data_IF_233507470488
#
_entry.id   IF_233507470488
#
_cell.length_a   1.000
_cell.length_b   1.000
_cell.length_c   1.000
_cell.angle_alpha   90.00
_cell.angle_beta   90.00
_cell.angle_gamma   90.00
#
_symmetry.space_group_name_H-M   'P 1'
#
loop_
_entity.id
_entity.type
_entity.pdbx_description
1 polymer ?
#
# COMPACT_ATOMS: atom_id res chain seq x y z
N UNK A 1 9.78 -19.42 9.72
CA UNK A 1 9.71 -20.73 8.56
C UNK A 1 8.98 -21.71 9.41
N UNK A 2 7.79 -22.56 8.68
CA UNK A 2 7.36 -23.23 9.38
C UNK A 2 6.01 -23.36 9.93
N UNK A 3 5.44 -21.51 10.12
CA UNK A 3 4.52 -21.26 11.29
C UNK A 3 3.18 -21.88 10.69
N UNK A 4 2.92 -22.01 9.31
CA UNK A 4 2.07 -21.74 8.50
C UNK A 4 2.54 -23.47 7.76
N UNK A 5 2.11 -24.59 7.94
CA UNK A 5 2.19 -25.92 6.75
C UNK A 5 1.69 -25.55 5.38
N UNK A 6 2.37 -25.62 4.41
CA UNK A 6 1.97 -25.26 2.85
C UNK A 6 0.80 -26.31 2.46
N UNK A 7 0.12 -27.45 3.00
CA UNK A 7 -0.77 -27.99 2.80
C UNK A 7 -1.73 -27.59 3.34
N UNK A 8 -1.57 -26.56 4.26
CA UNK A 8 -2.88 -26.08 5.37
C UNK A 8 -3.62 -24.95 3.46
N UNK A 9 -2.56 -24.36 3.29
CA UNK A 9 -3.14 -23.84 1.82
C UNK A 9 -4.22 -24.33 0.95
N UNK A 10 -3.77 -25.45 0.36
CA UNK A 10 -4.94 -26.55 -0.20
C UNK A 10 -6.22 -26.46 0.31
N UNK A 11 -6.68 -26.46 1.90
CA UNK A 11 -7.56 -26.00 2.09
C UNK A 11 -8.69 -24.96 1.48
N UNK A 12 -7.92 -23.49 1.25
CA UNK A 12 -8.53 -22.71 1.33
C UNK A 12 -9.44 -22.26 0.08
N UNK A 13 -9.91 -21.60 -0.76
CA UNK A 13 -11.17 -21.03 -1.71
C UNK A 13 -10.02 -21.03 -3.03
N UNK A 14 -10.92 -21.20 -4.16
CA UNK A 14 -9.77 -21.23 -5.46
C UNK A 14 -9.64 -19.77 -5.53
N UNK A 15 -8.47 -20.13 -6.38
CA UNK A 15 -7.89 -18.60 -6.62
C UNK A 15 -6.99 -18.09 -5.20
N UNK A 16 -6.61 -18.83 -4.55
CA UNK A 16 -6.21 -17.98 -3.16
C UNK A 16 -5.46 -17.11 -3.21
N UNK A 17 -5.38 -16.41 -2.02
CA UNK A 17 -4.33 -14.97 -2.58
C UNK A 17 -3.48 -14.79 -0.70
N UNK A 18 -2.25 -15.51 -0.82
CA UNK A 18 -1.71 -15.11 0.42
C UNK A 18 -0.44 -14.92 0.95
N UNK A 19 -0.42 -13.79 2.07
CA UNK A 19 0.66 -12.70 2.37
C UNK A 19 1.03 -12.73 3.39
N UNK A 20 2.18 -13.47 3.09
CA UNK A 20 3.27 -14.42 4.41
C UNK A 20 4.24 -12.86 4.46
N UNK A 21 3.55 -12.39 5.61
CA UNK A 21 4.77 -10.96 5.78
C UNK A 21 5.74 -10.99 7.30
N UNK A 22 5.93 -11.84 7.52
CA UNK A 22 6.92 -12.19 8.82
C UNK A 22 8.35 -12.26 8.43
N UNK A 23 9.42 -11.30 9.02
CA UNK A 23 10.59 -10.77 8.39
C UNK A 23 11.46 -11.83 9.48
N UNK A 24 12.74 -12.02 9.07
CA UNK A 24 13.41 -12.12 8.16
C UNK A 24 12.62 -13.52 7.14
N UNK A 25 11.99 -14.82 7.73
CA UNK A 25 11.40 -15.46 7.20
C UNK A 25 9.85 -15.56 7.53
N UNK A 26 9.23 -15.93 6.14
CA UNK A 26 7.79 -15.64 5.97
C UNK A 26 7.17 -17.11 6.74
N UNK A 27 6.27 -16.65 6.62
CA UNK A 27 5.31 -17.29 7.56
C UNK A 27 5.70 -19.06 6.90
N UNK A 28 5.32 -18.96 5.59
CA UNK A 28 5.42 -20.22 4.34
C UNK A 28 6.22 -19.79 3.57
N UNK A 29 7.25 -20.54 2.93
CA UNK A 29 7.93 -20.02 1.83
C UNK A 29 7.44 -19.92 0.64
N UNK A 30 7.80 -19.14 -0.33
CA UNK A 30 6.87 -18.91 -1.56
C UNK A 30 6.89 -20.19 -2.30
N UNK A 31 7.94 -20.64 -2.66
CA UNK A 31 7.88 -21.80 -3.03
C UNK A 31 7.40 -22.90 -2.63
N UNK A 32 7.14 -23.37 -1.12
CA UNK A 32 6.33 -23.98 -1.23
C UNK A 32 4.61 -23.69 -1.40
N UNK A 33 4.07 -22.36 -1.02
CA UNK A 33 2.87 -22.30 -1.40
C UNK A 33 2.65 -21.94 -2.96
N UNK A 34 2.91 -21.58 -3.36
CA UNK A 34 3.21 -21.81 -5.15
C UNK A 34 2.00 -22.57 -5.72
N UNK A 35 2.56 -23.89 -5.17
CA UNK A 35 1.64 -24.56 -5.83
C UNK A 35 0.47 -25.11 -5.46
N UNK A 36 -0.09 -24.04 -4.14
CA UNK A 36 -1.44 -24.06 -3.76
C UNK A 36 -2.43 -22.32 -3.79
N UNK A 37 -1.78 -21.61 -4.24
CA UNK A 37 -2.06 -20.27 -3.89
C UNK A 37 -1.91 -19.80 -5.76
N UNK A 38 -3.13 -19.03 -5.80
CA UNK A 38 -3.03 -18.03 -6.79
C UNK A 38 -1.95 -16.78 -7.50
N UNK A 39 -1.85 -16.39 -6.08
CA UNK A 39 -1.18 -15.08 -5.57
C UNK A 39 -0.33 -15.01 -4.23
N UNK A 40 0.80 -14.68 -4.25
CA UNK A 40 1.73 -15.08 -2.79
C UNK A 40 2.33 -13.32 -3.12
N UNK A 41 2.43 -12.76 -1.93
CA UNK A 41 3.13 -11.75 -1.50
C UNK A 41 3.97 -11.67 -0.37
N UNK A 42 5.34 -10.89 0.30
CA UNK A 42 6.16 -11.45 1.46
C UNK A 42 6.47 -10.27 1.73
N UNK A 43 7.51 -9.60 2.56
CA UNK A 43 8.04 -8.62 2.93
C UNK A 43 9.27 -8.73 2.48
N UNK A 44 9.59 -9.52 1.95
CA UNK A 44 11.80 -9.48 1.13
C UNK A 44 11.43 -9.37 -0.58
N UNK A 45 12.76 -8.39 -0.62
CA UNK A 45 12.84 -7.80 -1.97
C UNK A 45 13.17 -8.63 -3.08
N UNK A 46 13.82 -9.97 -2.72
CA UNK A 46 14.10 -11.01 -3.54
C UNK A 46 12.69 -11.56 -4.29
N UNK A 47 11.56 -11.34 -4.06
CA UNK A 47 10.44 -11.99 -4.35
C UNK A 47 9.65 -11.06 -5.07
N UNK A 48 8.70 -11.52 -5.66
CA UNK A 48 7.73 -10.52 -6.75
C UNK A 48 6.30 -10.12 -5.55
N UNK A 49 5.41 -9.44 -6.20
CA UNK A 49 4.42 -8.42 -4.88
C UNK A 49 5.23 -8.21 -3.58
N UNK A 50 6.30 -7.60 -3.48
CA UNK A 50 6.92 -7.50 -2.49
C UNK A 50 6.04 -5.86 -1.32
N UNK A 51 5.39 -6.51 0.06
CA UNK A 51 4.95 -5.81 0.64
C UNK A 51 5.57 -4.85 1.53
N UNK A 52 5.95 -3.40 1.34
CA UNK A 52 6.82 -2.69 2.05
C UNK A 52 5.65 -1.15 2.36
N UNK A 53 6.24 -0.88 3.39
CA UNK A 53 5.78 0.47 3.98
C UNK A 53 6.39 1.52 3.79
N UNK A 54 7.72 1.18 2.82
CA UNK A 54 8.23 2.51 2.12
C UNK A 54 7.22 2.73 0.94
N UNK A 55 6.56 2.49 0.05
CA UNK A 55 5.53 2.89 -0.57
C UNK A 55 4.80 3.46 -0.21
N UNK A 56 3.93 3.66 1.13
CA UNK A 56 3.00 4.59 2.07
C UNK A 56 3.77 5.84 2.97
N UNK A 57 4.64 5.54 3.43
CA UNK A 57 5.61 6.33 4.10
C UNK A 57 5.62 7.85 3.88
N UNK A 58 6.42 7.65 2.45
CA UNK A 58 7.18 9.10 1.65
C UNK A 58 5.88 9.91 1.60
N UNK A 59 4.62 9.07 0.58
CA UNK A 59 3.65 9.78 0.35
C UNK A 59 2.72 10.13 0.96
N UNK A 60 2.01 9.62 2.62
CA UNK A 60 0.98 9.73 3.26
C UNK A 60 1.30 11.18 4.29
N UNK A 61 3.38 10.82 4.38
CA UNK A 61 3.08 12.36 5.17
C UNK A 61 3.47 13.67 4.41
N UNK A 62 3.95 13.45 3.00
CA UNK A 62 3.59 14.62 2.36
C UNK A 62 2.77 15.04 1.73
N UNK A 63 1.74 13.99 1.41
CA UNK A 63 0.13 14.80 1.52
C UNK A 63 -0.69 15.32 3.30
N UNK A 64 -0.22 14.79 3.71
CA UNK A 64 -0.08 15.14 5.20
C UNK A 64 -0.40 17.19 5.21
N UNK A 65 1.15 16.67 5.19
CA UNK A 65 2.07 18.40 5.13
C UNK A 65 1.04 19.13 4.23
N UNK A 66 1.26 18.84 2.97
CA UNK A 66 1.07 19.77 1.72
C UNK A 66 -0.70 19.96 2.07
N UNK A 67 -1.51 19.21 2.95
CA UNK A 67 -2.87 19.51 3.18
C UNK A 67 -2.97 20.67 4.38
N UNK A 68 -1.94 20.43 5.19
CA UNK A 68 -1.63 21.39 6.33
C UNK A 68 -2.68 20.51 7.74
N UNK A 69 -2.69 19.22 7.11
CA UNK A 69 -3.57 18.31 7.95
C UNK A 69 -3.34 18.30 9.85
N UNK A 70 -3.69 18.64 10.69
CA UNK A 70 -3.32 18.52 12.04
C UNK A 70 -2.91 16.67 12.21
N UNK A 71 -3.66 15.63 11.59
CA UNK A 71 -3.11 14.30 12.05
C UNK A 71 -3.72 13.21 10.65
N UNK A 72 -2.55 12.59 10.82
CA UNK A 72 -3.11 11.61 9.78
C UNK A 72 -4.52 10.54 10.05
N UNK A 73 -5.25 10.52 9.89
CA UNK A 73 -6.69 9.94 10.01
C UNK A 73 -7.10 8.39 9.70
N UNK A 74 -7.45 7.43 9.65
CA UNK A 74 -8.09 5.97 9.29
C UNK A 74 -8.01 5.99 7.75
N UNK A 75 -8.82 6.96 7.54
CA UNK A 75 -9.30 7.43 5.77
C UNK A 75 -8.45 7.85 5.12
N UNK A 76 -7.41 8.51 5.66
CA UNK A 76 -6.25 9.02 5.24
C UNK A 76 -5.02 8.09 4.56
N UNK A 77 -5.24 7.01 5.84
CA UNK A 77 -4.60 5.63 5.10
C UNK A 77 -5.01 4.59 4.17
N UNK A 78 -6.43 4.56 4.14
CA UNK A 78 -7.04 4.15 3.10
C UNK A 78 -7.02 4.60 1.68
N UNK A 79 -6.91 5.95 2.02
CA UNK A 79 -6.47 7.16 0.43
C UNK A 79 -5.20 6.61 0.38
N UNK A 80 -4.40 6.46 0.65
CA UNK A 80 -2.98 6.01 0.45
C UNK A 80 -2.57 4.82 0.08
N UNK A 81 -3.57 3.82 0.74
CA UNK A 81 -2.98 2.06 0.22
C UNK A 81 -4.11 2.32 -1.29
N UNK A 82 -5.06 2.92 -1.51
CA UNK A 82 -5.66 3.14 -2.51
C UNK A 82 -4.94 4.18 -3.49
N UNK A 83 -4.21 4.54 -3.49
CA UNK A 83 -2.80 5.61 -4.26
C UNK A 83 -1.78 4.64 -4.50
N UNK A 84 -1.48 3.54 -3.87
CA UNK A 84 -0.64 2.60 -4.16
C UNK A 84 -1.59 1.74 -5.35
N UNK A 85 -2.52 1.34 -5.19
CA UNK A 85 -3.18 0.40 -5.93
C UNK A 85 -3.54 1.25 -7.44
N UNK A 86 -3.37 2.27 -7.76
CA UNK A 86 -3.59 3.23 -8.28
C UNK A 86 -2.47 3.22 -9.21
N UNK A 87 -1.40 2.84 -9.19
CA UNK A 87 -0.09 2.69 -9.43
C UNK A 87 0.40 1.89 -10.85
N UNK A 88 -0.70 0.55 -10.09
CA UNK A 88 -0.73 -0.63 -11.14
C UNK A 88 -1.67 -0.36 -12.44
N UNK A 89 -1.45 -0.37 -13.38
CA UNK A 89 -2.35 -0.33 -14.53
C UNK A 89 -2.90 -1.71 -14.41
N UNK A 90 -4.26 -1.38 -15.20
CA UNK A 90 -4.89 -2.59 -16.00
C UNK A 90 -4.25 -3.69 -16.58
N UNK A 91 -3.17 -3.04 -17.43
CA UNK A 91 -1.79 -3.62 -18.08
C UNK A 91 -1.09 -4.55 -17.92
N UNK A 92 -0.58 -4.14 -16.72
CA UNK A 92 0.30 -4.52 -16.16
C UNK A 92 0.18 -5.18 -15.03
N UNK A 93 -0.64 -5.18 -14.46
CA UNK A 93 -1.42 -6.39 -13.22
C UNK A 93 -1.90 -7.60 -13.74
N UNK A 94 -0.63 -8.80 -13.34
CA UNK A 94 -0.94 -10.13 -13.38
C UNK A 94 -0.45 -10.54 -12.01
N UNK A 95 -0.43 -11.67 -11.84
CA UNK A 95 -0.25 -12.66 -10.30
C UNK A 95 1.11 -12.68 -9.79
N UNK A 96 1.75 -12.10 -10.20
CA UNK A 96 3.53 -11.74 -9.96
C UNK A 96 3.33 -10.12 -9.63
N UNK A 97 2.78 -9.25 -10.28
CA UNK A 97 2.38 -8.10 -10.27
C UNK A 97 1.24 -7.82 -9.88
N UNK A 98 1.17 -7.27 -7.79
CA UNK A 98 -0.03 -6.58 -7.43
C UNK A 98 -0.01 -5.71 -7.12
N UNK A 99 1.00 -5.41 -6.75
CA UNK A 99 2.00 -3.94 -5.73
C UNK A 99 2.99 -3.32 -6.94
N UNK A 100 3.52 -1.80 -6.77
CA UNK A 100 4.17 -1.83 -7.19
C UNK A 100 5.63 -1.66 -6.52
N UNK A 101 6.43 -1.38 -7.30
CA UNK A 101 7.84 -1.53 -7.03
C UNK A 101 8.26 -0.07 -5.91
N UNK A 102 9.00 -0.45 -5.03
CA UNK A 102 9.34 0.34 -4.02
C UNK A 102 10.35 1.74 -4.66
N UNK A 103 10.77 1.49 -5.99
CA UNK A 103 11.89 2.19 -7.01
C UNK A 103 10.69 2.79 -7.70
N UNK A 104 9.17 2.60 -8.07
CA UNK A 104 8.38 3.27 -8.65
C UNK A 104 8.53 4.81 -8.25
N UNK A 105 8.75 5.42 -9.06
CA UNK A 105 8.64 7.10 -8.84
C UNK A 105 7.15 7.41 -8.70
N UNK A 106 6.26 6.94 -8.69
CA UNK A 106 4.64 7.29 -9.02
C UNK A 106 3.85 7.48 -7.99
N UNK A 107 4.56 6.12 -7.25
CA UNK A 107 3.79 5.61 -6.18
C UNK A 107 3.43 7.08 -4.96
N UNK A 108 5.19 7.39 -4.38
CA UNK A 108 4.99 8.81 -3.48
C UNK A 108 3.77 9.88 -3.69
N UNK A 109 4.46 10.19 -5.15
CA UNK A 109 3.48 11.36 -5.57
C UNK A 109 1.75 11.33 -5.71
N UNK A 110 1.58 9.94 -6.49
CA UNK A 110 -0.14 9.79 -6.05
C UNK A 110 -0.72 9.25 -4.82
N UNK A 111 0.13 8.59 -4.00
CA UNK A 111 -0.69 8.68 -2.73
C UNK A 111 -0.20 9.81 -1.86
N UNK A 112 0.69 11.02 -1.99
CA UNK A 112 0.47 11.94 -1.10
C UNK A 112 -0.77 12.70 -2.02
N UNK A 113 -1.35 12.65 -3.30
CA UNK A 113 -2.52 13.78 -3.97
C UNK A 113 -3.18 12.74 -3.53
N UNK A 114 -3.94 11.28 -3.16
CA UNK A 114 -4.98 10.78 -2.55
C UNK A 114 -5.01 11.49 -1.32
N UNK A 115 -3.97 11.21 -0.51
CA UNK A 115 -4.17 12.31 1.14
C UNK A 115 -4.90 13.76 0.93
N UNK A 116 -3.99 14.72 0.39
CA UNK A 116 -4.81 15.35 0.35
C UNK A 116 -5.74 15.52 -0.10
N UNK A 117 -6.44 15.01 -1.10
CA UNK A 117 -8.21 14.46 -1.73
C UNK A 117 -8.49 14.12 -0.10
N UNK A 118 -8.30 13.21 0.12
CA UNK A 118 -8.71 12.68 1.80
C UNK A 118 -9.09 14.02 2.61
N UNK A 119 -8.01 14.33 3.10
CA UNK A 119 -8.30 15.41 3.72
C UNK A 119 -8.83 16.56 3.43
N UNK A 120 -9.04 16.75 2.38
CA UNK A 120 -9.92 18.30 2.17
C UNK A 120 -11.11 17.59 2.26
N UNK A 121 -11.80 16.31 1.68
CA UNK A 121 -13.00 15.73 1.76
C UNK A 121 -13.23 15.72 3.51
N UNK A 122 -12.87 15.42 4.16
CA UNK A 122 -12.94 15.48 5.44
C UNK A 122 -12.86 16.85 6.16
N UNK A 123 -12.56 18.11 5.66
CA UNK A 123 -12.73 19.30 5.94
C UNK A 123 -11.68 19.67 7.29
N UNK A 124 -10.33 18.62 7.10
CA UNK A 124 -9.21 19.30 7.86
C UNK A 124 -8.22 19.34 7.50
N UNK A 125 -7.66 19.83 5.97
CA UNK A 125 -7.13 20.31 5.65
C UNK A 125 -7.28 21.89 5.29
N UNK A 126 -6.32 22.84 5.63
CA UNK A 126 -5.82 24.02 6.62
C UNK A 126 -5.05 24.59 5.27
N UNK A 127 -4.57 24.06 3.90
CA UNK A 127 -4.44 24.30 3.27
C UNK A 127 -4.94 24.94 2.25
N UNK A 128 -5.78 25.98 1.76
CA UNK A 128 -6.48 25.98 0.50
C UNK A 128 -5.48 26.68 -0.74
N UNK A 129 -4.94 25.53 -2.17
CA UNK A 129 -4.71 25.63 -3.43
C UNK A 129 -4.48 26.80 -3.72
N UNK A 130 -6.38 27.74 -3.81
CA UNK A 130 -6.57 28.57 -4.69
C UNK A 130 -6.21 29.96 -3.96
N UNK A 131 -5.41 29.90 -2.62
CA UNK A 131 -4.78 31.83 -1.74
C UNK A 131 -3.37 31.41 -1.27
N UNK A 132 -2.78 29.86 -1.44
CA UNK A 132 -2.04 29.53 -0.30
C UNK A 132 -1.82 30.55 0.83
N UNK A 133 -2.85 30.59 1.28
CA UNK A 133 -2.98 31.44 2.88
C UNK A 133 -3.12 30.03 3.69
N UNK A 134 -3.02 30.08 4.75
CA UNK A 134 -3.16 29.28 5.95
C UNK A 134 -4.66 30.05 6.86
N UNK A 135 -5.51 29.09 6.59
CA UNK A 135 -6.92 29.21 7.41
C UNK A 135 -6.38 29.52 8.97
N UNK A 136 -6.75 30.66 9.10
CA UNK A 136 -6.58 31.70 10.56
C UNK A 136 -7.18 30.59 11.19
N UNK A 137 -7.00 29.87 12.89
CA UNK A 137 -7.74 29.47 13.21
C UNK A 137 -8.15 30.50 14.66
N UNK A 138 -9.89 30.44 13.90
CA UNK A 138 -10.99 30.77 15.51
C UNK A 138 -11.19 30.26 16.56
#
# INVERSE_FOLDING_TARGET
PGLVDASSLAAMGRDAIVFAMANPTPEVMPEDAAPHVRIMATGRSDYPNQINNVLCFPGIFRGALDAGAPRITEEMKLAAAKGIAAVVTDDDLNEDYIIPSVFNREVAPAVAAAVVQEAKNAGIARIMEETGTFATIS
#
